data_IF_040023659665
#
_entry.id   IF_040023659665
#
_cell.length_a   1.000
_cell.length_b   1.000
_cell.length_c   1.000
_cell.angle_alpha   90.00
_cell.angle_beta   90.00
_cell.angle_gamma   90.00
#
_symmetry.space_group_name_H-M   'P 1'
#
loop_
_entity.id
_entity.type
_entity.pdbx_description
1 polymer ?
#
# COMPACT_ATOMS: atom_id res chain seq x y z
N UNK A 1 14.30 11.00 14.20
CA UNK A 1 12.21 10.58 13.46
C UNK A 1 12.72 9.01 12.64
N UNK A 2 12.51 8.61 12.90
CA UNK A 2 12.24 7.25 12.10
C UNK A 2 11.21 7.50 11.26
N UNK A 3 11.58 7.80 9.73
CA UNK A 3 10.90 7.38 8.97
C UNK A 3 10.09 6.14 8.83
N UNK A 4 9.23 5.74 9.26
CA UNK A 4 8.32 4.51 9.00
C UNK A 4 7.81 4.69 7.98
N UNK A 5 8.19 3.35 7.42
CA UNK A 5 7.56 2.74 5.73
C UNK A 5 7.12 1.83 6.04
N UNK A 6 5.59 1.28 4.87
CA UNK A 6 4.74 0.46 5.09
C UNK A 6 5.10 0.10 3.54
N UNK A 7 5.35 -1.51 3.47
CA UNK A 7 5.46 -2.12 2.35
C UNK A 7 4.28 -2.97 2.28
N UNK A 8 4.00 -3.06 0.85
CA UNK A 8 2.93 -3.47 0.16
C UNK A 8 3.46 -4.34 -0.71
N UNK A 9 3.02 -5.68 -0.92
CA UNK A 9 3.61 -6.69 -1.98
C UNK A 9 2.78 -6.69 -3.35
N UNK A 10 1.88 -6.56 -2.99
CA UNK A 10 0.31 -6.51 -4.09
C UNK A 10 0.41 -5.37 -4.98
N UNK A 11 0.55 -5.31 -6.28
CA UNK A 11 0.77 -4.42 -7.24
C UNK A 11 -0.64 -3.58 -7.30
N UNK A 12 -1.53 -4.45 -7.52
CA UNK A 12 -2.92 -3.39 -7.79
C UNK A 12 -3.10 -2.24 -6.51
N UNK A 13 -2.65 -3.26 -5.43
CA UNK A 13 -3.38 -2.34 -4.09
C UNK A 13 -2.07 -0.80 -3.82
N UNK A 14 -0.71 -1.34 -4.78
CA UNK A 14 0.11 -0.20 -4.96
C UNK A 14 -0.31 0.77 -5.94
N UNK A 15 -0.95 0.75 -7.19
CA UNK A 15 -1.20 1.32 -7.88
C UNK A 15 -2.56 1.68 -7.91
N UNK A 16 -3.57 1.50 -6.96
CA UNK A 16 -4.50 2.09 -6.29
C UNK A 16 -4.37 2.94 -5.32
N UNK A 17 -3.12 2.83 -4.81
CA UNK A 17 -2.52 3.75 -3.56
C UNK A 17 -2.03 4.72 -4.43
N UNK A 18 -1.06 4.99 -5.49
CA UNK A 18 -0.63 5.87 -6.29
C UNK A 18 -1.64 6.52 -6.82
N UNK A 19 -2.51 6.01 -7.70
CA UNK A 19 -3.79 6.56 -7.96
C UNK A 19 -4.83 7.44 -7.29
N UNK A 20 -4.32 7.53 -5.96
CA UNK A 20 -5.22 7.87 -4.94
C UNK A 20 -4.21 9.00 -4.49
N UNK A 21 -2.74 9.40 -5.09
CA UNK A 21 -2.01 10.34 -4.40
C UNK A 21 -0.84 9.88 -3.53
N UNK A 22 -0.72 8.76 -3.29
CA UNK A 22 0.80 8.13 -2.38
C UNK A 22 1.43 7.73 -3.35
N UNK A 23 2.70 8.39 -2.91
CA UNK A 23 3.78 8.12 -3.61
C UNK A 23 4.47 6.91 -3.30
N UNK A 24 5.10 5.94 -3.89
CA UNK A 24 5.92 4.63 -3.07
C UNK A 24 7.58 4.68 -3.95
N UNK A 25 7.74 3.76 -3.59
CA UNK A 25 9.49 3.50 -3.92
C UNK A 25 9.68 2.20 -4.27
N UNK A 26 9.95 1.44 -5.25
CA UNK A 26 9.58 0.17 -6.36
C UNK A 26 11.26 -0.99 -6.17
N UNK A 27 11.02 -1.97 -5.49
CA UNK A 27 12.70 -2.27 -5.07
C UNK A 27 12.28 -3.98 -5.12
N UNK A 28 13.03 -4.88 -5.40
CA UNK A 28 12.89 -5.83 -4.84
C UNK A 28 13.47 -6.43 -3.65
N UNK A 29 12.45 -7.00 -3.02
CA UNK A 29 13.42 -7.83 -1.50
C UNK A 29 14.51 -8.98 -1.90
N UNK A 30 14.71 -9.39 -0.13
CA UNK A 30 15.87 -10.45 -0.82
C UNK A 30 15.55 -11.62 -1.07
N UNK A 31 14.57 -12.03 -1.07
CA UNK A 31 13.94 -12.85 -2.02
C UNK A 31 13.54 -12.89 -3.74
N UNK A 32 13.76 -11.41 -3.80
CA UNK A 32 13.66 -11.25 -5.58
C UNK A 32 12.39 -10.61 -5.47
N UNK A 33 11.85 -10.53 -4.78
CA UNK A 33 10.02 -10.37 -5.11
C UNK A 33 9.90 -8.80 -5.15
N UNK A 34 9.18 -8.41 -6.09
CA UNK A 34 9.00 -6.74 -6.32
C UNK A 34 7.75 -6.32 -5.15
N UNK A 35 8.27 -5.45 -4.46
CA UNK A 35 7.83 -4.43 -3.09
C UNK A 35 7.65 -2.99 -3.35
N UNK A 36 6.61 -2.41 -2.82
CA UNK A 36 6.46 -1.22 -2.99
C UNK A 36 6.40 -0.86 -1.63
N UNK A 37 6.99 0.17 -1.03
CA UNK A 37 7.64 0.90 0.24
C UNK A 37 6.71 2.58 -0.11
N UNK A 38 5.65 2.45 0.98
CA UNK A 38 5.13 3.96 1.07
C UNK A 38 5.45 4.74 2.56
N UNK A 39 5.53 6.06 2.67
CA UNK A 39 5.87 6.53 3.81
C UNK A 39 4.50 6.82 4.88
N UNK A 40 4.88 5.89 5.55
CA UNK A 40 3.89 5.74 6.90
C UNK A 40 3.41 7.14 7.46
N UNK A 41 2.18 7.45 7.04
CA UNK A 41 1.30 8.99 7.68
C UNK A 41 0.01 7.81 8.28
N UNK A 42 -0.55 9.08 8.85
CA UNK A 42 -2.21 8.50 9.27
C UNK A 42 -2.64 8.55 8.01
N UNK A 43 -2.66 9.54 6.95
CA UNK A 43 -3.51 9.72 6.25
C UNK A 43 -3.24 8.10 5.05
N UNK A 44 -2.49 7.60 5.58
CA UNK A 44 -1.99 6.16 4.71
C UNK A 44 -2.82 5.51 5.00
N UNK A 45 -2.23 5.49 6.26
CA UNK A 45 -3.54 4.20 7.36
C UNK A 45 -4.84 4.17 7.09
N UNK A 46 -5.04 5.30 6.92
CA UNK A 46 -6.81 5.59 7.31
C UNK A 46 -6.87 5.42 5.59
N UNK A 47 -6.82 5.50 4.11
CA UNK A 47 -6.63 5.11 3.30
C UNK A 47 -6.80 3.93 3.13
N UNK A 48 -5.52 3.21 3.45
CA UNK A 48 -5.35 1.81 3.57
C UNK A 48 -6.33 0.85 4.07
N UNK A 49 -6.69 1.24 5.48
CA UNK A 49 -7.86 0.42 6.36
C UNK A 49 -9.24 0.82 5.19
N UNK A 50 -9.57 1.84 4.62
CA UNK A 50 -10.82 1.69 4.06
C UNK A 50 -11.20 1.46 2.60
N UNK A 51 -9.84 1.23 1.93
CA UNK A 51 -9.90 0.37 0.72
C UNK A 51 -9.60 -0.95 1.00
N UNK A 52 -9.19 -1.96 2.32
CA UNK A 52 -9.35 -2.89 2.65
C UNK A 52 -10.62 -3.51 3.12
N UNK A 53 -11.19 -2.28 3.45
CA UNK A 53 -12.94 -2.63 4.40
C UNK A 53 -13.66 -2.42 2.79
N UNK A 54 -13.59 -1.89 1.89
CA UNK A 54 -14.28 -1.57 1.20
C UNK A 54 -13.74 -3.34 -0.32
N UNK A 55 -12.84 -3.57 -0.17
CA UNK A 55 -12.85 -5.07 -0.80
C UNK A 55 -13.44 -5.72 -0.32
N UNK A 56 -13.21 -5.62 1.38
CA UNK A 56 -14.23 -6.54 2.35
C UNK A 56 -15.84 -6.72 1.73
N UNK A 57 -16.60 -5.45 1.66
CA UNK A 57 -17.70 -5.84 1.43
C UNK A 57 -18.08 -5.96 -0.14
N UNK A 58 -17.24 -5.76 -0.82
CA UNK A 58 -17.36 -6.08 -2.23
C UNK A 58 -17.00 -7.65 -2.57
N UNK A 59 -16.89 -8.44 -1.92
CA UNK A 59 -16.06 -9.67 -2.16
C UNK A 59 -17.19 -10.56 -1.68
N UNK A 60 -18.15 -9.94 -1.38
CA UNK A 60 -19.89 -10.63 -0.69
C UNK A 60 -20.42 -10.60 -2.12
N UNK A 61 -20.46 -10.53 -3.29
CA UNK A 61 -20.84 -10.17 -4.65
C UNK A 61 -20.24 -11.39 -5.39
#
# INVERSE_FOLDING_TARGET
MENNYSVIKKKSLAEALNFIGFRYFKYQDEEGKTVYSFENTDKFNFVLHELIKLKKSTSNY
#
